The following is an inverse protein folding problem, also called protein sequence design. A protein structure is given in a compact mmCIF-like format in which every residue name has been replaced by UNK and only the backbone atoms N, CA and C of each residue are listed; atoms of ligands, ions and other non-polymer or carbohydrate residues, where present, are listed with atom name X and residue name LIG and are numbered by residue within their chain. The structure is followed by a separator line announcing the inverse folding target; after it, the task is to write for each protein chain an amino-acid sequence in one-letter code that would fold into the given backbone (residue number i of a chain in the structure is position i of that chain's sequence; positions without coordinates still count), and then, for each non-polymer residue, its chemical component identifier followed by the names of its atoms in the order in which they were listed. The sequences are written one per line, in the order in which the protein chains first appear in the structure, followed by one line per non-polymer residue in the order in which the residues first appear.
data_IF_669713145669
#
_entry.id   IF_669713145669
#
_cell.length_a   1.000
_cell.length_b   1.000
_cell.length_c   1.000
_cell.angle_alpha   90.00
_cell.angle_beta   90.00
_cell.angle_gamma   90.00
#
_symmetry.space_group_name_H-M   'P 1'
#
loop_
_entity.id
_entity.type
_entity.pdbx_description
1 polymer ?
#
# COMPACT_ATOMS: atom_id res chain seq x y z
N UNK A 1 -8.74 -30.49 -8.37
CA UNK A 1 -8.37 -29.72 -9.82
C UNK A 1 -9.10 -30.97 -11.17
N UNK A 2 -10.11 -30.59 -11.66
CA UNK A 2 -9.86 -30.99 -13.03
C UNK A 2 -9.35 -31.77 -13.92
N UNK A 3 -8.63 -33.04 -13.89
CA UNK A 3 -7.74 -33.90 -15.05
C UNK A 3 -7.88 -33.54 -16.77
N UNK A 4 -9.59 -33.15 -16.76
CA UNK A 4 -9.98 -33.62 -18.45
C UNK A 4 -9.58 -32.04 -19.22
N UNK A 5 -9.40 -31.33 -18.69
CA UNK A 5 -8.49 -30.12 -19.04
C UNK A 5 -7.33 -29.43 -19.16
N UNK A 6 -6.46 -30.58 -18.63
CA UNK A 6 -4.71 -30.71 -18.77
C UNK A 6 -4.13 -30.89 -19.77
N UNK A 7 -3.26 -30.24 -20.67
CA UNK A 7 -2.84 -30.59 -22.05
C UNK A 7 -2.12 -32.44 -22.03
N UNK A 8 -2.12 -32.78 -20.72
CA UNK A 8 -1.01 -34.12 -20.46
C UNK A 8 -2.26 -34.87 -20.96
N UNK A 9 -3.43 -34.61 -21.39
CA UNK A 9 -4.64 -35.66 -22.19
C UNK A 9 -4.87 -35.87 -23.17
N UNK A 10 -4.37 -34.64 -23.86
CA UNK A 10 -4.57 -34.25 -25.53
C UNK A 10 -2.77 -34.49 -26.15
N UNK A 11 -1.77 -34.66 -25.16
CA UNK A 11 -0.35 -35.20 -25.61
C UNK A 11 -0.26 -36.54 -25.90
N UNK A 12 -1.08 -37.62 -24.70
CA UNK A 12 -0.94 -38.96 -25.00
C UNK A 12 -1.26 -39.59 -26.42
N UNK A 13 -0.76 -40.15 -26.84
CA UNK A 13 -0.08 -41.20 -28.21
C UNK A 13 1.05 -39.84 -29.02
N UNK A 14 1.42 -38.49 -28.05
CA UNK A 14 2.42 -37.73 -28.72
C UNK A 14 3.98 -38.60 -28.32
N UNK A 15 5.03 -38.41 -29.11
CA UNK A 15 5.95 -39.30 -28.30
C UNK A 15 6.89 -37.89 -27.83
N UNK A 16 6.80 -36.70 -27.77
CA UNK A 16 7.61 -35.70 -27.43
C UNK A 16 6.82 -34.76 -26.35
N UNK A 17 5.37 -35.10 -25.57
CA UNK A 17 4.53 -33.99 -25.32
C UNK A 17 4.80 -32.57 -25.31
N UNK A 18 5.08 -32.19 -26.67
CA UNK A 18 5.41 -30.90 -26.94
C UNK A 18 6.71 -30.18 -26.27
N UNK A 19 8.00 -31.12 -26.30
CA UNK A 19 9.18 -30.47 -26.01
C UNK A 19 10.39 -30.85 -27.34
N UNK A 20 9.81 -30.79 -28.21
CA UNK A 20 10.70 -30.85 -29.46
C UNK A 20 11.60 -32.06 -29.33
N UNK A 21 12.13 -32.73 -30.61
CA UNK A 21 12.69 -34.02 -30.63
C UNK A 21 14.26 -34.24 -30.46
N UNK A 22 15.07 -33.12 -30.41
CA UNK A 22 16.21 -33.06 -30.00
C UNK A 22 16.81 -32.71 -28.42
N UNK A 23 15.80 -31.32 -28.31
CA UNK A 23 16.68 -30.53 -26.92
C UNK A 23 15.52 -31.30 -25.50
N UNK A 24 14.24 -32.08 -25.93
CA UNK A 24 13.65 -32.72 -24.88
C UNK A 24 13.43 -32.17 -23.41
N UNK A 25 12.61 -32.79 -22.48
CA UNK A 25 12.76 -32.61 -20.83
C UNK A 25 13.54 -32.61 -20.54
N UNK A 26 14.63 -32.74 -20.55
CA UNK A 26 15.62 -32.31 -19.30
C UNK A 26 15.80 -32.26 -18.26
N UNK A 27 16.67 -32.73 -16.90
CA UNK A 27 16.69 -32.17 -15.70
C UNK A 27 17.24 -30.09 -15.91
N UNK A 28 18.18 -30.11 -14.09
CA UNK A 28 18.25 -29.23 -14.51
C UNK A 28 19.34 -28.13 -15.07
N UNK A 29 20.14 -28.82 -16.14
CA UNK A 29 21.17 -29.31 -16.90
C UNK A 29 20.39 -27.75 -17.76
N UNK A 30 19.52 -28.36 -18.42
CA UNK A 30 18.85 -27.28 -19.80
C UNK A 30 18.04 -26.28 -19.12
N UNK A 31 18.00 -25.92 -18.05
CA UNK A 31 17.71 -24.66 -17.13
C UNK A 31 18.93 -23.93 -16.61
N UNK A 32 20.13 -24.46 -17.59
CA UNK A 32 21.39 -23.80 -16.71
C UNK A 32 21.27 -23.53 -15.23
N UNK A 33 21.07 -24.80 -14.86
CA UNK A 33 21.44 -25.23 -12.82
C UNK A 33 20.05 -24.59 -12.90
N UNK A 34 20.06 -25.07 -10.70
CA UNK A 34 18.77 -24.99 -10.39
C UNK A 34 18.14 -23.55 -9.46
N UNK A 35 17.21 -23.05 -9.46
CA UNK A 35 17.14 -21.85 -8.61
C UNK A 35 17.55 -20.59 -9.19
N UNK A 36 18.33 -19.47 -8.44
CA UNK A 36 18.82 -18.49 -8.94
C UNK A 36 20.50 -18.64 -9.64
N UNK A 37 20.68 -19.87 -9.96
CA UNK A 37 22.56 -20.36 -10.62
C UNK A 37 22.07 -19.17 -12.04
N UNK A 38 24.15 -19.13 -12.10
CA UNK A 38 23.85 -18.55 -13.08
C UNK A 38 23.79 -16.77 -13.59
N UNK A 39 23.22 -16.52 -12.46
CA UNK A 39 22.45 -14.92 -12.72
C UNK A 39 24.12 -14.07 -12.66
N UNK A 40 24.81 -14.63 -12.38
CA UNK A 40 26.49 -13.82 -11.98
C UNK A 40 27.15 -14.52 -13.48
N UNK A 41 26.86 -15.43 -14.37
CA UNK A 41 27.66 -16.07 -15.10
C UNK A 41 26.70 -16.07 -16.47
N UNK A 42 25.90 -17.03 -17.15
CA UNK A 42 25.70 -17.41 -18.34
C UNK A 42 24.04 -16.68 -18.59
N UNK A 43 23.44 -16.35 -17.06
CA UNK A 43 22.10 -15.97 -16.83
C UNK A 43 22.49 -14.46 -16.75
N UNK A 44 23.48 -13.64 -16.63
CA UNK A 44 23.77 -12.51 -16.40
C UNK A 44 22.99 -11.48 -17.51
N UNK A 45 23.06 -11.64 -18.88
CA UNK A 45 21.88 -10.84 -19.55
C UNK A 45 20.75 -10.43 -18.92
N UNK A 46 19.95 -12.06 -18.76
CA UNK A 46 18.47 -11.90 -17.86
C UNK A 46 18.59 -10.78 -16.33
N UNK A 47 19.80 -10.84 -15.64
CA UNK A 47 19.85 -9.76 -14.19
C UNK A 47 19.83 -8.39 -14.85
N UNK A 48 20.46 -8.61 -16.25
CA UNK A 48 20.67 -6.82 -16.95
C UNK A 48 19.13 -6.46 -17.29
N UNK A 49 18.58 -7.24 -17.87
CA UNK A 49 17.09 -6.97 -18.54
C UNK A 49 16.38 -6.91 -17.94
N UNK A 50 15.82 -7.53 -16.94
CA UNK A 50 14.63 -7.74 -15.85
C UNK A 50 14.92 -7.47 -14.17
N UNK A 51 16.08 -7.58 -13.84
CA UNK A 51 16.29 -7.36 -12.12
C UNK A 51 17.75 -6.67 -12.41
N UNK A 52 17.87 -5.64 -12.78
CA UNK A 52 19.16 -5.19 -12.30
C UNK A 52 19.23 -4.43 -11.28
N UNK A 53 19.12 -4.62 -10.23
CA UNK A 53 19.45 -4.06 -8.73
C UNK A 53 19.33 -5.41 -7.53
N UNK A 54 19.19 -6.89 -8.44
CA UNK A 54 19.77 -8.32 -7.95
C UNK A 54 20.92 -8.34 -7.23
N UNK A 55 22.14 -7.88 -7.72
CA UNK A 55 23.60 -7.82 -6.93
C UNK A 55 23.39 -6.48 -6.10
N UNK A 56 23.83 -6.34 -5.18
CA UNK A 56 24.30 -4.63 -4.38
C UNK A 56 23.94 -5.17 -2.98
N UNK A 57 24.03 -4.17 -2.30
CA UNK A 57 23.60 -3.74 -1.17
C UNK A 57 23.25 -1.86 -1.47
N UNK A 58 21.97 -1.38 -0.79
CA UNK A 58 22.01 -0.07 -1.03
C UNK A 58 21.45 0.37 0.35
N UNK A 59 22.07 1.45 0.56
CA UNK A 59 21.72 2.56 1.49
C UNK A 59 22.05 1.56 3.31
N UNK A 60 21.08 2.09 4.21
CA UNK A 60 21.65 1.50 5.51
C UNK A 60 19.94 1.02 5.86
N UNK A 61 20.15 0.07 6.50
CA UNK A 61 18.31 0.07 8.08
C UNK A 61 18.75 0.77 9.32
N UNK A 62 17.65 1.39 9.10
CA UNK A 62 17.65 1.69 10.58
C UNK A 62 16.84 1.28 11.17
N UNK A 63 17.40 0.63 12.70
CA UNK A 63 16.53 -0.40 13.67
C UNK A 63 15.17 0.35 14.04
N UNK A 64 15.56 1.72 14.61
CA UNK A 64 14.25 2.20 14.96
C UNK A 64 13.64 2.95 14.44
N UNK A 65 12.88 2.39 13.11
CA UNK A 65 12.13 3.07 11.81
C UNK A 65 10.91 3.41 12.99
N UNK A 66 10.64 4.53 12.84
CA UNK A 66 8.77 5.22 13.02
C UNK A 66 8.37 5.18 11.89
N UNK A 67 6.88 4.14 12.06
CA UNK A 67 6.09 4.37 10.70
C UNK A 67 4.69 5.76 11.17
N UNK A 68 4.98 6.43 10.78
CA UNK A 68 4.00 7.57 10.40
C UNK A 68 2.74 6.78 9.51
N UNK A 69 1.54 6.77 10.58
CA UNK A 69 0.19 6.08 9.87
C UNK A 69 -0.81 7.85 9.62
N UNK A 70 -0.59 7.79 7.99
CA UNK A 70 -1.58 9.08 7.30
C UNK A 70 -2.46 8.44 7.01
N UNK A 71 -3.68 9.43 7.03
CA UNK A 71 -4.94 9.08 6.41
C UNK A 71 -5.12 10.97 5.25
N UNK A 72 -5.68 10.56 4.34
CA UNK A 72 -6.10 11.09 3.18
C UNK A 72 -7.60 11.73 3.41
N UNK A 73 -7.87 13.22 3.06
CA UNK A 73 -8.95 13.73 2.83
C UNK A 73 -9.98 13.21 2.52
N UNK A 74 -9.94 12.31 1.11
CA UNK A 74 -11.10 11.38 0.97
C UNK A 74 -11.48 10.36 2.20
N UNK A 75 -10.69 9.77 2.67
CA UNK A 75 -10.56 8.81 3.23
C UNK A 75 -11.21 8.91 4.63
N UNK A 76 -10.64 10.53 5.52
CA UNK A 76 -11.51 11.40 6.41
C UNK A 76 -12.81 11.73 5.99
N UNK A 77 -13.48 12.18 4.78
CA UNK A 77 -14.67 12.40 4.66
C UNK A 77 -15.80 11.15 4.84
N UNK A 78 -15.35 10.20 3.85
CA UNK A 78 -15.77 8.59 4.33
C UNK A 78 -15.98 8.14 5.33
N UNK A 79 -15.24 8.45 6.68
CA UNK A 79 -14.91 8.10 8.06
C UNK A 79 -16.10 9.07 8.86
N UNK A 80 -15.65 10.48 8.29
CA UNK A 80 -17.19 11.25 8.75
C UNK A 80 -18.34 10.45 8.69
N UNK A 81 -18.53 10.11 6.91
CA UNK A 81 -19.82 10.09 7.24
C UNK A 81 -20.24 8.08 7.38
N UNK A 82 -19.49 7.23 8.04
CA UNK A 82 -19.47 5.96 8.36
C UNK A 82 -19.57 6.69 10.10
N UNK A 83 -19.16 7.27 10.27
CA UNK A 83 -19.52 7.36 12.24
C UNK A 83 -20.58 8.77 12.28
N UNK A 84 -20.87 8.97 11.37
CA UNK A 84 -22.45 9.55 11.14
C UNK A 84 -23.41 8.26 11.32
N UNK A 85 -23.68 7.75 10.47
CA UNK A 85 -24.37 6.42 10.52
C UNK A 85 -24.04 5.50 11.35
N UNK A 86 -23.18 5.69 11.75
CA UNK A 86 -22.80 4.83 13.33
C UNK A 86 -23.38 5.78 14.83
N UNK A 87 -24.10 7.02 14.52
CA UNK A 87 -24.25 7.40 15.83
C UNK A 87 -23.23 7.93 16.42
N UNK A 88 -21.74 7.21 16.18
CA UNK A 88 -20.64 7.81 16.94
C UNK A 88 -19.87 9.18 16.46
N UNK A 89 -20.46 10.08 16.03
CA UNK A 89 -19.95 11.35 15.59
C UNK A 89 -20.59 11.89 17.23
N UNK A 90 -19.02 12.67 17.48
CA UNK A 90 -18.93 13.97 18.38
C UNK A 90 -19.34 14.97 17.73
N UNK A 91 -20.14 16.07 17.99
CA UNK A 91 -20.40 17.38 17.64
C UNK A 91 -19.60 18.30 18.72
N UNK A 92 -18.94 19.11 18.11
CA UNK A 92 -18.17 20.34 18.86
C UNK A 92 -18.44 21.53 18.24
N UNK A 93 -19.03 22.68 18.94
CA UNK A 93 -19.23 24.02 18.03
C UNK A 93 -19.73 23.46 16.57
N UNK A 94 -20.82 23.02 16.98
CA UNK A 94 -21.89 22.96 15.59
C UNK A 94 -21.20 22.19 14.14
N UNK A 95 -19.73 21.87 14.52
CA UNK A 95 -19.19 20.74 13.49
C UNK A 95 -18.93 19.65 13.67
N UNK A 96 -19.55 18.44 13.08
CA UNK A 96 -18.23 17.38 13.25
C UNK A 96 -16.56 17.61 14.00
N UNK A 97 -16.41 16.94 15.08
CA UNK A 97 -15.85 16.51 15.50
C UNK A 97 -14.72 15.28 15.18
N UNK A 98 -13.69 15.05 15.07
CA UNK A 98 -12.55 13.89 14.74
C UNK A 98 -11.21 14.11 15.45
N UNK A 99 -11.47 13.28 16.50
CA UNK A 99 -9.82 13.01 16.97
C UNK A 99 -9.40 11.74 16.33
N UNK A 100 -8.64 12.38 15.52
CA UNK A 100 -7.54 10.97 14.62
C UNK A 100 -6.08 10.47 15.27
N UNK A 101 -5.66 11.24 16.70
CA UNK A 101 -4.98 10.51 17.28
C UNK A 101 -5.66 9.25 18.01
N UNK A 102 -6.47 9.58 18.64
CA UNK A 102 -7.75 8.37 19.11
C UNK A 102 -7.71 7.12 17.83
N UNK A 103 -7.89 7.01 16.74
CA UNK A 103 -8.07 6.64 15.69
C UNK A 103 -6.36 6.00 15.39
N UNK A 104 -5.64 6.36 15.41
CA UNK A 104 -3.88 6.02 15.89
C UNK A 104 -3.74 6.62 13.89
N UNK A 105 -3.98 7.62 14.11
CA UNK A 105 -3.35 8.47 12.85
C UNK A 105 -2.48 9.62 13.18
N UNK A 106 -1.14 9.29 12.66
CA UNK A 106 -0.44 10.37 13.18
C UNK A 106 -0.24 11.45 12.63
N UNK A 107 -0.42 11.26 10.80
CA UNK A 107 -0.57 12.88 10.09
C UNK A 107 -1.46 12.85 8.96
N UNK A 108 -2.03 14.19 8.64
CA UNK A 108 -3.05 14.39 8.00
C UNK A 108 -2.81 14.52 6.02
N UNK A 109 -2.74 14.27 5.02
CA UNK A 109 -2.30 14.62 3.92
C UNK A 109 -3.49 15.00 3.26
N UNK A 110 -3.08 16.19 2.02
CA UNK A 110 -3.84 16.70 1.05
C UNK A 110 -3.80 15.97 0.07
N UNK A 111 -4.96 14.38 -0.05
CA UNK A 111 -5.41 13.87 -1.45
C UNK A 111 -7.08 14.05 -1.46
N UNK A 112 -7.40 14.76 -2.18
CA UNK A 112 -9.01 14.77 -2.70
C UNK A 112 -9.53 16.08 -1.62
N UNK A 113 -10.60 16.10 -1.94
CA UNK A 113 -11.50 17.21 -1.27
C UNK A 113 -12.33 16.92 -0.27
N UNK A 114 -12.64 17.96 0.67
CA UNK A 114 -13.53 17.62 1.50
C UNK A 114 -14.45 18.57 1.18
N UNK A 115 -16.29 18.59 1.08
CA UNK A 115 -17.14 19.66 1.13
C UNK A 115 -17.55 20.22 1.69
N UNK A 116 -17.43 19.03 3.40
CA UNK A 116 -18.05 19.43 4.56
C UNK A 116 -17.47 20.07 5.51
N UNK A 117 -17.56 21.19 6.12
CA UNK A 117 -16.68 21.93 7.28
C UNK A 117 -17.01 20.62 8.67
N UNK A 118 -15.26 20.10 9.28
CA UNK A 118 -15.18 19.30 10.09
C UNK A 118 -14.12 19.88 10.61
N UNK A 119 -13.53 19.65 12.31
CA UNK A 119 -13.00 19.61 13.02
C UNK A 119 -12.17 18.76 13.30
N UNK A 120 -10.85 18.76 13.08
CA UNK A 120 -10.05 17.56 12.70
C UNK A 120 -8.83 17.31 14.03
N UNK A 121 -8.65 16.50 15.04
CA UNK A 121 -7.83 16.82 15.86
C UNK A 121 -6.50 15.86 15.15
N UNK A 122 -5.22 16.22 14.93
CA UNK A 122 -4.21 15.49 14.58
C UNK A 122 -3.16 15.94 14.63
N UNK A 123 -2.13 15.15 14.89
CA UNK A 123 -0.53 15.54 15.86
C UNK A 123 0.18 16.47 14.31
N UNK A 124 0.16 16.24 13.07
CA UNK A 124 1.29 16.69 12.24
C UNK A 124 0.00 16.57 10.81
N UNK A 125 -0.09 17.90 10.20
CA UNK A 125 -0.55 17.70 8.74
C UNK A 125 0.12 18.11 7.57
N UNK A 126 0.08 18.76 6.16
CA UNK A 126 0.44 19.15 5.25
C UNK A 126 -0.05 20.56 5.34
N UNK A 127 0.82 21.61 4.84
CA UNK A 127 0.23 23.10 4.79
C UNK A 127 -0.98 23.19 3.64
N UNK A 128 -0.81 22.23 2.03
CA UNK A 128 -2.41 22.04 1.41
C UNK A 128 -3.93 21.18 2.08
N UNK A 129 -3.24 20.28 3.01
CA UNK A 129 -4.11 20.22 3.76
C UNK A 129 -5.40 20.84 4.51
N UNK A 130 -4.37 21.88 5.41
CA UNK A 130 -4.75 23.02 5.90
C UNK A 130 -5.60 24.24 5.24
N UNK A 131 -5.11 24.20 4.07
CA UNK A 131 -5.46 25.24 3.19
C UNK A 131 -7.17 24.49 2.92
N UNK A 132 -7.15 23.37 2.22
CA UNK A 132 -8.26 22.71 1.55
C UNK A 132 -9.41 22.71 2.49
N UNK A 133 -8.93 22.45 4.33
CA UNK A 133 -9.65 22.11 4.92
C UNK A 133 -10.75 23.88 5.68
N UNK A 134 -9.76 24.92 5.50
CA UNK A 134 -9.99 25.57 5.85
C UNK A 134 -10.95 26.63 4.61
N UNK A 135 -10.76 26.13 3.69
CA UNK A 135 -11.54 27.02 2.35
C UNK A 135 -13.03 26.08 2.59
N UNK A 136 -13.10 24.91 3.05
CA UNK A 136 -14.14 23.97 3.17
C UNK A 136 -15.04 24.43 5.05
N UNK A 137 -14.31 25.31 5.30
CA UNK A 137 -14.97 25.57 6.42
C UNK A 137 -14.91 25.23 7.49
N UNK A 138 -13.74 23.81 7.97
CA UNK A 138 -13.24 23.30 9.01
C UNK A 138 -11.98 23.90 9.29
N UNK A 139 -11.87 23.15 10.54
CA UNK A 139 -10.44 23.81 11.51
C UNK A 139 -9.74 22.49 12.30
N UNK A 140 -8.18 22.66 12.09
CA UNK A 140 -7.40 21.87 12.31
C UNK A 140 -6.60 21.82 13.76
N UNK A 141 -6.75 21.46 14.59
CA UNK A 141 -6.50 21.15 16.41
C UNK A 141 -5.11 20.72 16.58
N UNK A 142 -4.05 20.92 17.54
CA UNK A 142 -3.38 20.14 17.84
C UNK A 142 -3.98 18.90 19.04
N UNK A 143 -3.91 17.53 19.39
CA UNK A 143 -4.72 17.04 20.19
C UNK A 143 -3.99 17.18 21.44
N UNK A 144 -3.13 18.27 21.86
CA UNK A 144 -2.66 18.76 22.70
C UNK A 144 -3.33 20.11 23.59
N UNK A 145 -4.20 20.62 22.49
CA UNK A 145 -5.08 22.05 22.78
C UNK A 145 -6.37 21.87 23.06
N UNK A 146 -7.16 20.35 22.43
CA UNK A 146 -7.86 19.76 23.38
C UNK A 146 -8.19 19.40 24.48
N UNK A 147 -7.31 18.83 25.43
CA UNK A 147 -7.13 18.55 26.40
C UNK A 147 -7.65 19.65 27.61
N UNK A 148 -7.56 21.29 27.30
CA UNK A 148 -8.25 22.36 27.75
C UNK A 148 -9.50 22.66 27.78
N UNK A 149 -10.09 22.02 26.64
CA UNK A 149 -11.50 22.37 26.39
C UNK A 149 -12.07 20.53 26.78
N UNK A 150 -12.21 20.23 27.99
CA UNK A 150 -13.72 19.43 28.38
C UNK A 150 -14.68 20.14 27.70
N UNK A 151 -15.46 18.99 27.43
CA UNK A 151 -17.33 19.61 26.97
C UNK A 151 -18.01 20.54 28.04
#
# INVERSE_FOLDING_TARGET
MPTRWRKSRKHRGSRTCGWGQIGQHRKTGAKGGHGMTGRHKHKWTWVLRYDRDYFGKHGFYRPNRREIRAINLIQLSTLVENLEREGKLKTMNDKPFINLKELGVDKLIARGKISRPVLVAVESWTEKAEKLIKDAGGELVKPEEVKGVEP
#
